data_IF_731317484240
#
_entry.id   IF_731317484240
#
_cell.length_a   1.000
_cell.length_b   1.000
_cell.length_c   1.000
_cell.angle_alpha   90.00
_cell.angle_beta   90.00
_cell.angle_gamma   90.00
#
_symmetry.space_group_name_H-M   'P 1'
#
loop_
_entity.id
_entity.type
_entity.pdbx_description
1 polymer ?
#
# COMPACT_ATOMS: atom_id res chain seq x y z
N UNK A 1 -13.29 -30.76 18.49
CA UNK A 1 -12.94 -30.60 17.34
C UNK A 1 -11.79 -30.22 17.08
N UNK A 2 -10.43 -30.91 16.92
CA UNK A 2 -9.97 -32.28 16.93
C UNK A 2 -9.23 -31.53 15.00
N UNK A 3 -7.48 -31.20 15.56
CA UNK A 3 -7.10 -31.13 14.32
C UNK A 3 -7.00 -29.82 13.04
N UNK A 4 -5.91 -28.80 13.70
CA UNK A 4 -6.01 -27.79 12.54
C UNK A 4 -5.10 -28.72 11.50
N UNK A 5 -6.06 -28.82 10.30
CA UNK A 5 -5.76 -29.08 8.90
C UNK A 5 -5.30 -27.81 8.37
N UNK A 6 -3.32 -27.73 8.91
CA UNK A 6 -3.13 -26.37 7.99
C UNK A 6 -2.92 -27.04 6.29
N UNK A 7 -3.11 -26.21 5.88
CA UNK A 7 -3.25 -26.17 4.24
C UNK A 7 -1.79 -26.42 3.62
N UNK A 8 -1.06 -27.19 2.38
CA UNK A 8 -0.10 -27.09 2.02
C UNK A 8 0.57 -26.01 1.72
N UNK A 9 1.89 -25.83 2.36
CA UNK A 9 2.33 -24.44 1.48
C UNK A 9 3.28 -24.02 0.30
N UNK A 10 2.99 -23.23 0.03
CA UNK A 10 3.49 -23.01 -1.95
C UNK A 10 4.84 -23.22 -1.38
N UNK A 11 5.66 -23.67 -2.15
CA UNK A 11 7.14 -23.84 -2.46
C UNK A 11 7.82 -22.78 -3.56
N UNK A 12 9.10 -22.66 -3.65
CA UNK A 12 9.96 -21.98 -4.05
C UNK A 12 11.38 -22.37 -4.59
N UNK A 13 12.16 -22.85 -5.92
CA UNK A 13 13.56 -23.22 -5.94
C UNK A 13 14.56 -21.87 -5.76
N UNK A 14 15.38 -22.62 -4.46
CA UNK A 14 16.48 -21.81 -4.13
C UNK A 14 17.97 -22.23 -4.81
N UNK A 15 18.46 -21.51 -5.34
CA UNK A 15 20.08 -21.89 -6.00
C UNK A 15 20.86 -22.64 -4.83
N UNK A 16 20.79 -22.18 -3.57
CA UNK A 16 21.35 -22.62 -2.57
C UNK A 16 20.88 -23.54 -1.59
N UNK A 17 19.67 -23.89 -1.66
CA UNK A 17 18.77 -24.33 -0.44
C UNK A 17 17.84 -25.53 -1.24
N UNK A 18 17.61 -25.12 -2.11
CA UNK A 18 16.69 -26.58 -3.20
C UNK A 18 15.20 -25.71 -2.83
N UNK A 19 14.88 -26.85 -2.41
CA UNK A 19 12.99 -26.38 -2.35
C UNK A 19 12.88 -25.58 -0.70
N UNK A 20 12.59 -24.16 -1.23
CA UNK A 20 11.77 -23.41 0.22
C UNK A 20 10.49 -23.61 0.01
N UNK A 21 9.81 -23.76 1.78
CA UNK A 21 8.58 -22.78 1.72
C UNK A 21 8.55 -21.68 2.00
N UNK A 22 7.13 -21.55 1.62
CA UNK A 22 6.99 -19.74 1.82
C UNK A 22 5.77 -20.08 2.96
N UNK A 23 6.35 -18.85 4.12
CA UNK A 23 5.32 -18.45 5.15
C UNK A 23 4.03 -17.77 4.54
N UNK A 24 2.70 -18.28 4.88
CA UNK A 24 1.72 -17.56 4.53
C UNK A 24 1.56 -16.26 5.79
N UNK A 25 2.50 -15.89 6.76
CA UNK A 25 2.02 -14.75 7.48
C UNK A 25 2.92 -14.38 8.09
N UNK A 26 3.20 -13.07 8.22
CA UNK A 26 4.40 -12.27 8.86
C UNK A 26 4.17 -11.71 10.18
N UNK A 27 4.97 -12.10 11.47
CA UNK A 27 4.72 -11.86 12.91
C UNK A 27 4.63 -10.01 12.37
N UNK A 28 3.35 -9.81 13.07
CA UNK A 28 3.21 -8.37 12.72
C UNK A 28 4.36 -7.49 14.09
N UNK A 29 3.98 -6.03 13.69
CA UNK A 29 4.70 -5.27 15.04
C UNK A 29 3.64 -3.80 15.66
N UNK A 30 2.05 -4.16 15.60
CA UNK A 30 1.28 -3.57 16.07
C UNK A 30 0.19 -3.93 16.95
N UNK A 31 0.45 -4.94 17.88
CA UNK A 31 -0.79 -5.94 18.70
C UNK A 31 -0.79 -5.55 20.02
N UNK A 32 -1.66 -5.56 21.13
CA UNK A 32 -1.14 -5.80 22.02
C UNK A 32 -2.91 -6.13 22.61
N UNK A 33 -3.08 -6.59 23.70
CA UNK A 33 -4.10 -7.07 24.03
C UNK A 33 -5.34 -6.60 24.34
N UNK A 34 -6.24 -6.48 23.94
CA UNK A 34 -7.62 -5.93 24.01
C UNK A 34 -8.53 -5.90 25.24
N UNK A 35 -8.37 -7.68 25.42
CA UNK A 35 -8.96 -7.40 27.23
C UNK A 35 -8.51 -7.67 28.34
N UNK A 36 -8.75 -7.89 29.40
CA UNK A 36 -8.18 -7.98 30.40
C UNK A 36 -8.08 -9.84 30.21
N UNK A 37 -8.80 -10.42 29.59
CA UNK A 37 -8.45 -11.72 30.06
C UNK A 37 -7.51 -12.35 29.21
N UNK A 38 -7.35 -11.58 27.57
CA UNK A 38 -6.30 -12.21 27.21
C UNK A 38 -4.75 -11.69 27.51
N UNK A 39 -4.60 -10.25 28.17
CA UNK A 39 -3.49 -9.75 28.98
C UNK A 39 -3.16 -10.63 30.10
N UNK A 40 -3.81 -11.37 30.70
CA UNK A 40 -3.97 -12.31 32.08
C UNK A 40 -3.10 -13.17 31.17
N UNK A 41 -3.86 -13.84 30.01
CA UNK A 41 -3.57 -15.17 29.04
C UNK A 41 -1.90 -14.75 28.67
N UNK A 42 -1.67 -13.69 27.94
CA UNK A 42 0.13 -13.47 27.50
C UNK A 42 0.77 -13.03 28.81
N UNK A 43 0.14 -12.51 29.66
CA UNK A 43 0.85 -12.53 30.92
C UNK A 43 1.75 -13.95 31.65
N UNK A 44 0.91 -14.54 31.99
CA UNK A 44 0.67 -16.09 32.33
C UNK A 44 1.45 -16.72 31.24
N UNK A 45 1.90 -16.64 29.81
CA UNK A 45 2.52 -17.40 29.05
C UNK A 45 4.02 -17.17 29.03
N UNK A 46 4.43 -15.24 29.45
CA UNK A 46 5.31 -14.67 29.77
C UNK A 46 6.35 -15.35 31.09
N UNK A 47 5.27 -15.94 31.88
CA UNK A 47 5.83 -16.55 33.31
C UNK A 47 6.54 -18.16 33.14
N UNK A 48 5.23 -18.51 32.18
CA UNK A 48 5.60 -20.20 31.36
C UNK A 48 6.83 -19.73 30.85
N UNK A 49 7.59 -18.83 29.84
CA UNK A 49 8.84 -18.62 29.05
C UNK A 49 9.73 -18.24 30.58
N UNK A 50 9.47 -17.28 31.82
CA UNK A 50 10.39 -17.25 32.03
C UNK A 50 10.60 -15.86 31.81
N UNK A 51 10.06 -14.96 31.58
CA UNK A 51 10.32 -14.44 30.54
C UNK A 51 9.34 -12.56 31.41
N UNK A 52 8.82 -12.66 32.43
CA UNK A 52 8.33 -11.68 33.27
C UNK A 52 9.80 -10.93 34.00
N UNK A 53 9.30 -9.35 34.31
CA UNK A 53 10.09 -8.51 34.35
C UNK A 53 9.64 -7.20 35.29
N UNK A 54 10.75 -7.08 36.35
CA UNK A 54 10.16 -6.40 37.53
C UNK A 54 9.56 -5.04 37.31
N UNK A 55 9.92 -4.60 36.02
CA UNK A 55 8.67 -3.35 35.82
C UNK A 55 7.72 -2.97 34.76
N UNK A 56 6.73 -2.30 35.17
CA UNK A 56 5.39 -2.91 34.12
C UNK A 56 5.87 -2.31 32.48
N UNK A 57 6.73 -1.03 31.94
CA UNK A 57 7.18 -1.03 30.98
C UNK A 57 7.77 -2.50 29.64
N UNK A 58 8.87 -2.85 31.06
CA UNK A 58 9.60 -3.94 30.19
C UNK A 58 8.60 -5.36 29.88
N UNK A 59 7.72 -5.76 30.97
CA UNK A 59 6.29 -6.48 31.09
C UNK A 59 6.06 -6.16 29.59
N UNK A 60 5.45 -4.56 29.32
CA UNK A 60 4.36 -4.02 28.07
C UNK A 60 5.67 -4.62 26.39
N UNK A 61 6.34 -4.34 26.64
CA UNK A 61 7.30 -4.48 25.56
C UNK A 61 7.20 -6.38 24.84
N UNK A 62 7.01 -6.89 25.90
CA UNK A 62 6.89 -8.49 26.04
C UNK A 62 6.01 -8.69 25.69
N UNK A 63 5.52 -8.54 26.28
CA UNK A 63 3.65 -8.75 25.98
C UNK A 63 2.78 -7.80 24.62
N UNK A 64 3.62 -6.99 24.49
CA UNK A 64 3.35 -6.66 22.72
C UNK A 64 4.11 -8.04 21.57
N UNK A 65 5.45 -8.05 21.83
CA UNK A 65 6.08 -9.04 21.27
C UNK A 65 5.79 -10.45 20.62
N UNK A 66 4.69 -10.64 22.26
CA UNK A 66 4.41 -12.08 22.18
C UNK A 66 3.16 -11.93 21.78
N UNK A 67 2.10 -10.72 21.55
CA UNK A 67 0.67 -10.77 21.23
C UNK A 67 0.98 -10.58 19.82
N UNK A 68 1.65 -9.75 19.23
CA UNK A 68 2.27 -9.86 17.44
C UNK A 68 2.43 -11.40 16.76
N UNK A 69 3.10 -12.01 18.08
CA UNK A 69 3.14 -13.40 17.50
C UNK A 69 1.86 -14.15 17.40
N UNK A 70 1.16 -14.14 18.47
CA UNK A 70 -0.07 -14.93 18.67
C UNK A 70 -1.22 -14.58 17.63
N UNK A 71 -0.99 -13.73 17.41
CA UNK A 71 -1.77 -12.72 15.90
C UNK A 71 -1.46 -13.31 14.44
N UNK A 72 0.30 -13.12 14.31
CA UNK A 72 0.71 -13.91 13.17
C UNK A 72 0.56 -15.36 12.87
N UNK A 73 0.44 -15.77 13.92
CA UNK A 73 0.45 -17.64 14.03
C UNK A 73 -1.25 -17.97 13.78
N UNK A 74 -2.05 -16.76 14.33
CA UNK A 74 -3.48 -16.89 14.17
C UNK A 74 -3.75 -16.72 12.50
N UNK A 75 -3.12 -15.95 11.83
CA UNK A 75 -3.55 -15.47 10.48
C UNK A 75 -3.17 -16.30 9.41
N UNK A 76 -1.93 -17.31 10.00
CA UNK A 76 -1.02 -18.36 9.09
C UNK A 76 -2.53 -19.73 9.14
N UNK A 77 -2.70 -19.98 7.59
CA UNK A 77 -3.16 -21.10 7.07
C UNK A 77 -2.78 -22.48 7.13
N UNK A 78 -1.20 -22.19 6.59
CA UNK A 78 -0.48 -23.37 6.86
C UNK A 78 0.58 -24.10 7.58
N UNK A 79 0.49 -23.20 9.08
CA UNK A 79 1.14 -23.58 10.00
C UNK A 79 3.05 -22.50 9.90
N UNK A 80 2.88 -21.82 8.97
CA UNK A 80 4.49 -20.96 8.70
C UNK A 80 4.44 -19.42 9.13
N UNK A 81 4.73 -19.41 10.01
CA UNK A 81 5.08 -17.55 10.19
C UNK A 81 6.67 -17.15 9.82
N UNK A 82 6.56 -16.29 9.30
CA UNK A 82 8.22 -15.45 8.73
C UNK A 82 8.14 -14.71 10.00
N UNK A 83 9.35 -14.58 10.51
CA UNK A 83 9.29 -13.56 11.85
C UNK A 83 11.29 -13.05 11.62
N UNK A 84 10.28 -11.60 10.84
CA UNK A 84 11.59 -11.02 10.48
C UNK A 84 12.22 -10.52 11.92
N UNK A 85 13.38 -10.19 12.09
CA UNK A 85 14.59 -9.74 13.34
C UNK A 85 15.36 -8.47 12.92
N UNK A 86 15.94 -7.89 11.69
CA UNK A 86 16.62 -6.87 11.26
C UNK A 86 16.19 -6.10 12.43
N UNK A 87 17.73 -4.98 12.60
CA UNK A 87 16.84 -4.22 13.87
C UNK A 87 16.22 -3.01 13.49
N UNK A 88 16.61 -2.98 11.95
CA UNK A 88 16.00 -1.14 10.94
C UNK A 88 14.21 -1.80 11.06
N UNK A 89 13.55 -2.86 11.13
CA UNK A 89 12.20 -3.05 11.21
C UNK A 89 11.39 -2.57 13.13
N UNK A 90 12.35 -2.10 13.85
CA UNK A 90 12.65 -1.86 15.24
C UNK A 90 12.39 -0.45 16.02
N UNK A 91 12.97 0.25 14.70
CA UNK A 91 12.97 1.89 15.16
C UNK A 91 11.59 2.29 15.19
N UNK A 92 11.57 3.35 16.11
CA UNK A 92 10.76 3.62 16.79
C UNK A 92 9.30 2.65 16.89
N UNK A 93 9.77 1.33 16.99
CA UNK A 93 8.85 0.18 16.99
C UNK A 93 8.45 0.24 19.03
N UNK A 94 7.02 -0.70 19.14
CA UNK A 94 6.55 -1.21 20.08
C UNK A 94 8.26 -1.61 21.14
N UNK A 95 8.43 -2.31 20.48
CA UNK A 95 9.60 -2.91 21.14
C UNK A 95 11.02 -3.32 20.30
N UNK A 96 12.14 -3.94 20.89
CA UNK A 96 13.34 -3.49 20.36
C UNK A 96 13.80 -5.42 19.39
N UNK A 97 14.18 -5.12 18.36
CA UNK A 97 15.04 -6.55 18.13
C UNK A 97 15.56 -7.30 19.07
N UNK A 98 15.86 -7.01 20.14
CA UNK A 98 16.73 -7.51 21.31
C UNK A 98 15.63 -8.47 22.14
N UNK A 99 14.39 -7.72 22.28
CA UNK A 99 13.28 -8.56 23.07
C UNK A 99 12.58 -9.50 22.31
N UNK A 100 12.73 -9.33 21.14
CA UNK A 100 11.91 -10.38 20.17
C UNK A 100 12.89 -11.81 20.20
N UNK A 101 14.23 -11.46 20.21
CA UNK A 101 14.73 -12.11 20.05
C UNK A 101 15.03 -13.16 21.17
N UNK A 102 14.86 -12.68 22.73
CA UNK A 102 14.94 -13.17 23.87
C UNK A 102 13.38 -13.59 24.12
N UNK A 103 12.46 -13.27 23.17
CA UNK A 103 11.39 -13.77 23.61
C UNK A 103 11.32 -15.24 22.35
N UNK A 104 11.78 -15.11 20.95
CA UNK A 104 11.93 -16.35 20.33
C UNK A 104 12.72 -17.24 21.17
N UNK A 105 13.49 -16.76 21.87
CA UNK A 105 14.37 -18.16 22.28
C UNK A 105 13.84 -18.58 23.18
N UNK A 106 13.03 -17.80 24.18
CA UNK A 106 12.23 -18.39 24.80
C UNK A 106 11.08 -19.66 24.50
N UNK A 107 10.20 -19.45 23.17
CA UNK A 107 9.22 -20.00 22.72
C UNK A 107 10.28 -21.51 22.01
N UNK A 108 11.00 -21.24 21.53
CA UNK A 108 11.77 -22.29 20.70
C UNK A 108 12.49 -23.36 21.57
N UNK A 109 13.01 -22.52 23.26
CA UNK A 109 13.13 -23.62 24.30
C UNK A 109 12.39 -24.24 24.95
N UNK A 110 11.17 -23.25 24.98
CA UNK A 110 9.82 -24.13 25.24
C UNK A 110 9.12 -25.39 24.54
N UNK A 111 9.79 -25.44 23.08
CA UNK A 111 8.83 -26.16 21.88
C UNK A 111 7.73 -25.32 21.34
N UNK A 112 7.46 -24.11 21.74
CA UNK A 112 5.92 -23.63 21.77
C UNK A 112 6.22 -22.87 19.67
N UNK A 113 7.30 -22.94 19.46
CA UNK A 113 7.79 -22.56 18.52
C UNK A 113 8.93 -23.42 17.59
N UNK A 114 9.08 -23.86 16.15
CA UNK A 114 10.19 -24.75 15.71
C UNK A 114 10.53 -23.69 14.62
N UNK A 115 12.19 -23.61 14.38
CA UNK A 115 12.49 -23.21 13.31
C UNK A 115 12.76 -23.91 12.02
N UNK A 116 12.12 -24.12 11.09
CA UNK A 116 11.59 -24.70 9.86
C UNK A 116 12.91 -24.40 8.65
N UNK A 117 12.99 -23.39 8.56
CA UNK A 117 14.17 -22.78 7.49
C UNK A 117 14.63 -21.25 7.76
N UNK A 118 15.73 -21.36 7.83
CA UNK A 118 16.67 -20.53 7.89
C UNK A 118 17.15 -19.32 7.31
N UNK A 119 17.46 -18.02 7.77
CA UNK A 119 17.17 -16.74 6.27
C UNK A 119 18.11 -17.04 5.73
N UNK A 120 18.53 -16.22 4.75
CA UNK A 120 19.66 -16.19 3.68
C UNK A 120 19.60 -15.17 3.12
N UNK A 121 20.30 -13.97 3.56
CA UNK A 121 21.26 -12.61 3.14
C UNK A 121 21.69 -13.09 1.68
N UNK A 122 21.91 -13.68 1.05
CA UNK A 122 22.33 -13.91 -0.60
C UNK A 122 21.05 -14.21 -1.53
N UNK A 123 20.01 -15.29 -0.66
CA UNK A 123 18.86 -15.34 -1.51
C UNK A 123 17.54 -14.67 -0.85
N UNK A 124 17.77 -13.54 -0.03
CA UNK A 124 16.82 -12.69 0.01
C UNK A 124 15.68 -13.42 1.08
N UNK A 125 16.20 -14.32 2.00
CA UNK A 125 15.28 -14.93 2.22
C UNK A 125 15.06 -14.80 4.38
N UNK A 126 13.84 -14.76 4.81
CA UNK A 126 13.64 -14.91 6.11
C UNK A 126 13.49 -15.81 6.74
N UNK A 127 13.84 -16.17 7.70
CA UNK A 127 13.38 -17.26 8.47
C UNK A 127 11.91 -17.85 8.89
N UNK A 128 11.88 -18.72 8.59
CA UNK A 128 10.13 -20.01 8.49
C UNK A 128 10.03 -20.67 9.86
N UNK A 129 9.02 -20.17 10.72
CA UNK A 129 8.85 -21.09 11.54
C UNK A 129 7.23 -21.61 11.57
N UNK A 130 7.84 -23.04 12.69
CA UNK A 130 6.16 -23.37 13.04
C UNK A 130 5.83 -23.25 14.37
N UNK A 131 4.85 -23.60 14.64
CA UNK A 131 4.41 -23.15 16.12
C UNK A 131 3.18 -24.33 16.34
N UNK A 132 2.81 -24.24 17.40
CA UNK A 132 1.80 -25.73 18.69
C UNK A 132 0.81 -24.89 18.39
N UNK A 133 -0.06 -25.31 17.62
CA UNK A 133 -1.59 -24.90 17.31
C UNK A 133 -2.32 -24.63 18.58
N UNK A 134 -1.66 -24.86 19.86
CA UNK A 134 -2.43 -24.21 21.14
C UNK A 134 -2.39 -23.33 21.70
N UNK A 135 -1.39 -22.51 20.91
CA UNK A 135 -0.82 -21.60 21.86
C UNK A 135 -1.78 -20.36 21.00
N UNK A 136 -2.30 -20.68 20.23
CA UNK A 136 -3.44 -19.14 19.56
C UNK A 136 -4.70 -19.85 19.87
N UNK A 137 -5.99 -19.70 21.21
CA UNK A 137 -6.70 -20.35 21.50
C UNK A 137 -7.92 -18.80 21.05
N UNK A 138 -8.93 -19.58 20.24
CA UNK A 138 -10.06 -18.37 19.53
C UNK A 138 -10.30 -17.67 19.97
N UNK A 139 -10.86 -17.36 21.22
CA UNK A 139 -11.60 -16.60 22.29
C UNK A 139 -10.32 -15.14 22.53
N UNK A 140 -8.89 -15.28 22.70
CA UNK A 140 -8.48 -14.14 22.51
C UNK A 140 -8.34 -12.83 21.84
N UNK A 141 -8.30 -11.69 22.26
CA UNK A 141 -9.00 -10.81 21.18
C UNK A 141 -7.62 -9.57 21.57
N UNK A 142 -6.78 -9.43 20.17
CA UNK A 142 -6.14 -8.47 19.89
C UNK A 142 -6.69 -6.82 19.01
N UNK A 143 -5.47 -6.01 19.63
CA UNK A 143 -6.41 -4.77 19.40
C UNK A 143 -4.89 -4.32 18.69
N UNK A 144 -5.47 -2.77 17.52
CA UNK A 144 -3.73 -2.01 17.45
C UNK A 144 -3.40 -0.98 18.81
N UNK A 145 -2.18 -0.94 18.98
CA UNK A 145 -1.82 -0.09 19.65
C UNK A 145 -1.20 1.02 19.05
N UNK A 146 -1.09 1.43 17.95
CA UNK A 146 -0.59 2.86 17.47
C UNK A 146 0.24 3.15 17.57
N UNK A 147 1.35 2.05 17.89
CA UNK A 147 3.26 2.63 17.85
C UNK A 147 3.64 1.96 16.47
N UNK A 148 4.73 3.28 16.13
CA UNK A 148 5.29 3.06 14.81
C UNK A 148 5.73 3.64 14.27
N UNK A 149 6.82 3.56 13.18
CA UNK A 149 7.45 4.73 12.84
C UNK A 149 6.16 5.56 11.93
N UNK A 150 5.47 6.78 11.77
CA UNK A 150 4.86 7.61 11.37
C UNK A 150 5.01 8.19 10.03
N UNK A 151 6.19 8.71 10.19
CA UNK A 151 6.63 8.90 8.73
C UNK A 151 8.06 8.37 8.67
N UNK A 152 8.67 8.08 7.21
CA UNK A 152 10.09 7.65 7.23
C UNK A 152 10.29 8.40 6.32
N UNK A 153 11.95 8.90 5.95
CA UNK A 153 12.64 9.47 5.16
C UNK A 153 13.70 8.51 4.59
N UNK A 154 13.52 7.61 3.42
CA UNK A 154 14.58 6.65 2.88
C UNK A 154 15.69 7.78 1.80
N UNK A 155 16.92 7.21 2.20
CA UNK A 155 18.08 7.47 0.78
C UNK A 155 17.76 7.28 -0.25
N UNK A 156 18.33 7.87 -0.93
CA UNK A 156 18.60 7.66 -2.47
C UNK A 156 19.10 6.69 -2.93
N UNK A 157 18.43 5.10 -3.38
CA UNK A 157 19.40 4.48 -4.40
C UNK A 157 20.41 4.69 -5.06
N UNK A 158 21.45 4.25 -5.52
CA UNK A 158 22.49 4.11 -5.81
C UNK A 158 23.00 3.34 -6.73
N UNK A 159 23.48 3.10 -7.96
CA UNK A 159 24.08 1.95 -8.33
C UNK A 159 25.75 2.43 -8.38
N UNK A 160 26.17 1.34 -7.14
CA UNK A 160 27.60 1.39 -6.85
C UNK A 160 28.31 -0.07 -7.24
N UNK A 161 29.32 0.20 -8.59
CA UNK A 161 29.76 -1.34 -8.80
C UNK A 161 28.60 -2.18 -8.91
N UNK A 162 27.84 -1.85 -9.80
CA UNK A 162 26.54 -3.01 -10.24
C UNK A 162 25.90 -3.37 -8.96
N UNK A 163 25.61 -2.99 -7.70
CA UNK A 163 25.08 -3.21 -6.57
C UNK A 163 24.20 -1.97 -6.40
N UNK A 164 22.71 -2.33 -6.08
CA UNK A 164 22.18 -1.34 -5.56
C UNK A 164 22.47 -0.91 -4.28
N UNK A 165 23.10 0.23 -4.07
CA UNK A 165 23.14 0.67 -2.39
C UNK A 165 22.10 2.16 -2.12
N UNK A 166 21.67 2.22 -1.02
CA UNK A 166 20.40 3.20 -0.58
C UNK A 166 19.21 2.53 -0.33
N UNK A 167 18.31 3.51 -0.40
CA UNK A 167 16.68 2.85 0.16
C UNK A 167 16.66 2.88 1.92
N UNK A 168 17.46 3.48 1.93
CA UNK A 168 17.69 2.80 3.59
C UNK A 168 17.17 4.21 4.73
N UNK A 169 16.76 3.81 5.55
CA UNK A 169 15.73 4.61 6.51
C UNK A 169 17.03 5.15 7.04
N UNK A 170 16.55 7.20 7.24
CA UNK A 170 17.82 8.25 7.34
C UNK A 170 17.05 8.99 8.87
N UNK A 171 17.85 9.57 9.50
CA UNK A 171 17.54 10.13 10.79
C UNK A 171 16.42 11.05 10.72
N UNK A 172 15.48 11.18 11.68
CA UNK A 172 14.58 12.06 11.56
C UNK A 172 15.57 13.33 11.97
N UNK A 173 16.54 13.76 12.84
CA UNK A 173 17.55 15.23 13.11
C UNK A 173 17.84 16.17 12.18
N UNK A 174 17.98 15.13 10.75
CA UNK A 174 18.48 15.94 9.12
C UNK A 174 16.91 16.62 8.88
N UNK A 175 15.74 16.46 9.28
CA UNK A 175 14.57 16.76 8.64
C UNK A 175 14.17 17.83 9.53
N UNK A 176 14.16 18.10 10.91
CA UNK A 176 13.53 18.97 11.56
C UNK A 176 13.87 20.44 11.24
N UNK A 177 12.55 21.40 11.28
CA UNK A 177 11.38 21.07 12.14
C UNK A 177 10.48 20.22 11.06
N UNK A 178 10.28 20.23 10.09
CA UNK A 178 9.35 19.55 9.29
C UNK A 178 8.99 18.42 9.46
N UNK A 179 9.92 17.38 9.68
CA UNK A 179 9.59 16.20 9.84
C UNK A 179 8.76 16.09 11.53
N UNK A 180 8.92 16.93 12.23
CA UNK A 180 7.86 16.81 13.39
C UNK A 180 6.23 17.26 13.24
N UNK A 181 6.32 18.31 12.00
CA UNK A 181 5.16 18.76 11.98
C UNK A 181 4.41 17.08 10.61
N UNK A 182 5.17 16.52 10.18
CA UNK A 182 4.49 15.74 9.64
C UNK A 182 3.86 14.23 10.28
N UNK A 183 4.93 14.53 11.21
CA UNK A 183 4.35 13.31 12.55
C UNK A 183 3.23 13.75 13.36
N UNK A 184 2.95 15.10 13.74
CA UNK A 184 1.87 15.45 13.94
C UNK A 184 0.90 15.23 13.23
N UNK A 185 0.67 15.60 11.98
CA UNK A 185 -0.39 15.20 10.95
C UNK A 185 -0.62 13.62 11.06
N UNK A 186 0.07 12.85 10.71
CA UNK A 186 -0.04 11.57 10.71
C UNK A 186 -0.51 10.82 12.09
N UNK A 187 -0.13 11.81 13.56
CA UNK A 187 -0.30 11.24 14.80
C UNK A 187 -1.98 11.29 14.80
N UNK A 188 -2.45 12.71 14.20
CA UNK A 188 -3.57 13.12 13.85
C UNK A 188 -4.91 11.60 13.28
N UNK A 189 -4.24 11.86 12.07
CA UNK A 189 -4.82 10.69 10.95
C UNK A 189 -5.12 9.59 11.73
N UNK A 190 -3.78 8.94 12.61
CA UNK A 190 -3.65 7.30 12.95
C UNK A 190 -4.57 7.19 14.37
N UNK A 191 -4.92 8.55 15.19
CA UNK A 191 -5.63 8.61 16.27
C UNK A 191 -6.99 8.05 16.27
N UNK A 192 -7.75 9.05 15.04
CA UNK A 192 -9.10 8.81 14.80
C UNK A 192 -9.39 7.35 13.63
N UNK A 193 -8.02 6.66 13.57
CA UNK A 193 -8.16 5.38 12.75
C UNK A 193 -8.10 4.75 13.96
N UNK A 194 -7.66 4.51 15.16
CA UNK A 194 -7.35 3.75 16.39
C UNK A 194 -9.24 3.60 16.98
N UNK A 195 -9.70 4.62 16.57
CA UNK A 195 -11.27 4.78 17.33
C UNK A 195 -12.02 4.27 16.42
N UNK A 196 -12.16 3.89 14.98
CA UNK A 196 -12.76 3.62 13.73
C UNK A 196 -11.39 3.32 13.00
N UNK A 197 -11.35 1.46 13.61
CA UNK A 197 -10.36 0.94 12.75
C UNK A 197 -11.12 0.19 11.45
N UNK A 198 -10.02 0.34 10.30
CA UNK A 198 -10.66 -0.43 9.09
C UNK A 198 -10.32 -2.44 9.62
N UNK A 199 -11.43 -2.83 9.55
CA UNK A 199 -11.56 -4.18 9.61
C UNK A 199 -11.30 -5.12 8.40
N UNK A 200 -10.59 -6.34 8.19
CA UNK A 200 -10.78 -6.85 7.14
C UNK A 200 -12.58 -8.07 7.37
N UNK A 201 -12.54 -8.84 6.50
CA UNK A 201 -13.32 -9.36 6.71
C UNK A 201 -13.72 -10.53 7.90
N UNK A 202 -12.85 -11.22 8.01
CA UNK A 202 -12.53 -11.49 9.13
C UNK A 202 -12.39 -10.63 10.82
N UNK A 203 -12.43 -9.51 10.49
CA UNK A 203 -12.58 -8.34 11.64
C UNK A 203 -11.64 -8.32 12.18
N UNK A 204 -10.29 -8.11 12.07
CA UNK A 204 -9.08 -8.09 11.86
C UNK A 204 -8.82 -6.54 11.83
N UNK A 205 -8.55 -6.09 12.97
CA UNK A 205 -8.32 -4.73 12.33
C UNK A 205 -6.59 -4.45 12.13
N UNK A 206 -6.93 -3.81 10.29
CA UNK A 206 -5.82 -3.25 9.67
C UNK A 206 -5.22 -1.83 10.75
N UNK A 207 -3.88 -2.30 10.49
CA UNK A 207 -3.33 -1.30 11.43
C UNK A 207 -3.27 0.21 10.71
N UNK A 208 -2.47 0.91 11.52
CA UNK A 208 -2.17 2.43 11.35
C UNK A 208 -1.75 2.96 9.43
N UNK A 209 -1.66 3.94 9.23
CA UNK A 209 -1.32 4.24 8.39
C UNK A 209 0.39 5.03 8.67
N UNK A 210 1.49 5.05 6.96
CA UNK A 210 2.99 5.27 7.60
C UNK A 210 3.15 6.23 6.47
N UNK A 211 3.91 7.45 6.40
CA UNK A 211 3.82 8.46 5.43
C UNK A 211 5.45 8.27 4.70
N UNK A 212 5.72 8.19 3.72
CA UNK A 212 6.88 7.56 3.28
C UNK A 212 8.06 8.53 2.20
N UNK A 213 8.78 9.03 2.15
CA UNK A 213 9.34 10.33 1.45
C UNK A 213 10.72 9.44 1.19
N UNK A 214 11.06 9.40 -0.62
CA UNK A 214 12.38 8.83 -0.57
C UNK A 214 13.42 9.80 -1.30
N UNK A 215 14.39 9.10 -1.48
CA UNK A 215 15.78 9.91 -2.04
C UNK A 215 16.21 11.09 -1.40
N UNK A 216 16.20 10.84 0.39
CA UNK A 216 16.79 11.90 1.19
C UNK A 216 15.89 13.10 1.22
N UNK A 217 14.79 13.59 0.40
CA UNK A 217 14.31 14.36 0.53
C UNK A 217 12.31 14.42 0.90
N UNK A 218 12.07 15.25 1.78
CA UNK A 218 11.21 15.93 2.58
C UNK A 218 9.74 15.71 1.14
N UNK A 219 10.16 16.19 -0.25
CA UNK A 219 9.67 16.53 -1.22
C UNK A 219 9.81 15.66 -2.40
N UNK A 220 9.84 14.50 -2.01
CA UNK A 220 10.32 13.48 -2.81
C UNK A 220 9.53 11.53 -2.18
N UNK A 221 8.43 11.55 -3.09
CA UNK A 221 7.41 10.62 -2.34
C UNK A 221 6.50 11.20 -1.90
N UNK A 222 6.63 10.30 -0.52
CA UNK A 222 5.30 10.93 0.48
C UNK A 222 3.84 10.84 0.96
N UNK A 223 3.84 9.51 0.20
CA UNK A 223 2.94 8.92 0.24
C UNK A 223 2.45 8.05 1.17
N UNK A 224 0.95 7.97 2.26
CA UNK A 224 0.81 7.33 2.81
C UNK A 224 0.58 5.99 2.70
N UNK A 225 0.64 5.05 3.46
CA UNK A 225 0.88 3.52 2.97
C UNK A 225 0.42 2.93 4.39
N UNK A 226 -0.57 1.71 3.92
CA UNK A 226 -0.98 0.77 5.06
C UNK A 226 -1.14 -0.73 4.72
N UNK A 227 -1.80 -1.53 5.36
CA UNK A 227 -1.56 -2.98 5.11
C UNK A 227 -2.67 -3.25 3.82
N UNK A 228 -3.41 -2.48 3.89
CA UNK A 228 -5.01 -2.72 3.03
C UNK A 228 -4.43 -2.56 1.55
N UNK A 229 -3.60 -1.82 1.05
CA UNK A 229 -3.19 -1.35 -0.17
C UNK A 229 -2.60 -2.63 -0.59
N UNK A 230 -2.40 -3.64 -0.38
CA UNK A 230 -2.24 -4.63 -1.39
C UNK A 230 -3.39 -5.89 -1.79
N UNK A 231 -4.73 -5.72 -0.93
CA UNK A 231 -5.97 -6.09 -1.36
C UNK A 231 -6.23 -5.79 -2.50
N UNK A 232 -6.78 -6.20 -3.40
CA UNK A 232 -8.17 -5.87 -4.30
C UNK A 232 -8.80 -5.59 -4.06
N UNK A 233 -9.25 -4.64 -5.34
CA UNK A 233 -10.55 -3.51 -4.97
C UNK A 233 -11.72 -4.61 -4.35
N UNK A 234 -12.21 -5.86 -4.58
CA UNK A 234 -13.84 -6.53 -3.92
C UNK A 234 -13.06 -6.70 -2.29
N UNK A 235 -11.93 -6.93 -2.37
CA UNK A 235 -11.40 -7.56 -0.56
C UNK A 235 -11.27 -6.43 -0.13
N UNK A 236 -11.04 -4.82 -0.61
CA UNK A 236 -11.17 -3.63 -0.05
C UNK A 236 -12.16 -3.06 0.50
N UNK A 237 -13.19 -3.44 -0.29
CA UNK A 237 -15.06 -3.05 -0.91
C UNK A 237 -15.28 -3.99 0.51
N UNK A 238 -15.01 -4.70 0.58
CA UNK A 238 -15.84 -6.21 1.45
C UNK A 238 -15.16 -5.37 3.56
N UNK A 239 -13.89 -4.60 3.08
CA UNK A 239 -13.58 -4.18 4.68
C UNK A 239 -14.96 -3.28 5.38
N UNK A 240 -14.98 -2.81 6.61
CA UNK A 240 -15.68 -2.18 7.07
C UNK A 240 -14.76 -1.05 8.29
N UNK A 241 -15.55 0.17 8.11
CA UNK A 241 -14.79 1.35 8.91
C UNK A 241 -15.78 1.57 10.41
N UNK A 242 -15.11 1.33 11.68
CA UNK A 242 -16.23 0.64 13.10
C UNK A 242 -17.23 0.09 12.29
N UNK A 243 -17.34 -0.88 11.75
CA UNK A 243 -18.25 -2.02 11.20
C UNK A 243 -18.96 -1.27 10.28
N UNK A 244 -18.72 -0.26 9.74
CA UNK A 244 -19.99 -0.15 8.89
C UNK A 244 -19.40 -0.17 7.05
N UNK A 245 -19.75 -0.43 6.04
CA UNK A 245 -19.48 -0.56 5.21
C UNK A 245 -18.38 0.49 4.29
N UNK A 246 -17.40 0.25 3.61
CA UNK A 246 -16.50 1.11 2.57
C UNK A 246 -17.25 1.41 1.32
N UNK A 247 -16.51 2.67 1.31
CA UNK A 247 -16.67 2.97 -0.48
C UNK A 247 -15.36 3.73 -0.88
N UNK A 248 -14.83 3.33 -1.88
CA UNK A 248 -13.33 3.76 -2.70
C UNK A 248 -13.83 4.60 -3.07
N UNK A 249 -13.01 6.02 -3.36
CA UNK A 249 -12.98 7.25 -3.68
C UNK A 249 -11.82 7.61 -4.39
N UNK A 250 -11.78 7.23 -5.54
CA UNK A 250 -10.58 7.25 -7.03
C UNK A 250 -10.73 8.57 -7.52
N UNK A 251 -9.41 9.27 -7.91
CA UNK A 251 -8.88 10.47 -8.82
C UNK A 251 -8.63 9.42 -10.37
N UNK A 252 -9.54 9.72 -10.93
CA UNK A 252 -9.22 9.11 -12.68
C UNK A 252 -7.98 9.62 -13.03
N UNK A 253 -7.12 9.27 -13.46
CA UNK A 253 -5.84 9.53 -14.27
C UNK A 253 -5.06 10.64 -13.31
N UNK A 254 -5.11 10.04 -12.13
CA UNK A 254 -4.47 11.17 -10.93
C UNK A 254 -2.74 11.92 -11.62
N UNK A 255 -1.87 11.09 -12.09
CA UNK A 255 -0.47 11.98 -13.02
C UNK A 255 -0.99 12.61 -13.97
N UNK A 256 -1.62 12.11 -14.82
CA UNK A 256 -2.28 13.00 -15.97
C UNK A 256 -2.40 14.57 -15.57
N UNK A 257 -3.13 14.71 -14.85
CA UNK A 257 -3.72 15.57 -14.67
C UNK A 257 -2.59 16.37 -13.48
N UNK A 258 -1.94 15.97 -12.24
CA UNK A 258 -1.40 16.23 -11.63
C UNK A 258 0.02 17.10 -13.23
N UNK A 259 0.30 16.04 -13.26
CA UNK A 259 1.25 16.81 -14.11
C UNK A 259 0.81 18.25 -15.42
N UNK A 260 -0.48 17.74 -15.77
CA UNK A 260 -0.84 18.94 -16.69
C UNK A 260 -1.03 20.16 -15.85
N UNK A 261 -1.26 20.03 -14.53
CA UNK A 261 -1.51 21.39 -13.78
C UNK A 261 -0.18 21.91 -13.83
N UNK A 262 1.03 21.25 -13.05
CA UNK A 262 2.69 21.66 -12.65
C UNK A 262 2.70 22.24 -14.08
N UNK A 263 2.26 22.26 -15.07
CA UNK A 263 2.98 22.45 -16.48
C UNK A 263 2.07 23.97 -16.79
N UNK A 264 1.11 24.53 -16.33
CA UNK A 264 0.36 25.44 -16.30
C UNK A 264 -0.83 25.24 -17.19
N UNK A 265 -1.09 24.26 -17.16
CA UNK A 265 -2.82 23.41 -17.53
C UNK A 265 -3.49 24.01 -16.63
N UNK A 266 -4.92 24.46 -16.94
CA UNK A 266 -5.81 24.62 -15.88
C UNK A 266 -7.37 24.46 -16.65
N UNK A 267 -7.58 23.17 -16.70
CA UNK A 267 -8.81 22.40 -17.13
C UNK A 267 -8.43 20.74 -17.51
N UNK A 268 -9.85 20.13 -16.42
CA UNK A 268 -9.76 19.02 -16.36
C UNK A 268 -9.42 17.97 -17.96
N UNK A 269 -8.77 16.60 -18.30
CA UNK A 269 -8.40 16.10 -19.27
C UNK A 269 -9.78 15.19 -19.95
N UNK A 270 -10.96 15.47 -19.14
CA UNK A 270 -12.03 14.62 -19.04
C UNK A 270 -11.79 13.61 -18.34
N UNK A 271 -12.63 12.52 -18.68
CA UNK A 271 -12.93 11.28 -17.92
C UNK A 271 -12.49 10.17 -18.05
N UNK A 272 -11.79 9.84 -19.34
CA UNK A 272 -10.69 8.83 -19.92
C UNK A 272 -10.15 9.43 -20.64
N UNK A 273 -9.32 10.06 -20.43
CA UNK A 273 -7.61 10.48 -21.10
C UNK A 273 -6.91 9.61 -21.54
N UNK A 274 -6.94 8.09 -20.84
CA UNK A 274 -6.09 7.26 -21.93
C UNK A 274 -7.28 6.42 -22.52
N UNK A 275 -7.82 6.24 -22.79
CA UNK A 275 -8.94 5.75 -23.65
C UNK A 275 -8.80 6.54 -25.11
N UNK A 276 -8.14 7.77 -25.23
CA UNK A 276 -8.28 8.58 -26.34
C UNK A 276 -6.89 8.16 -27.06
N UNK A 277 -5.89 8.23 -26.54
CA UNK A 277 -4.36 7.32 -26.85
C UNK A 277 -4.65 6.24 -27.99
N UNK A 278 -4.49 6.68 -29.22
CA UNK A 278 -4.23 5.73 -30.22
C UNK A 278 -4.57 3.81 -30.23
N UNK A 279 -3.33 3.76 -30.01
CA UNK A 279 -3.17 2.04 -29.37
C UNK A 279 -4.15 1.35 -28.69
N UNK A 280 -4.76 2.15 -27.78
CA UNK A 280 -6.10 1.96 -26.87
C UNK A 280 -7.17 1.77 -27.31
N UNK A 281 -7.61 3.11 -28.34
CA UNK A 281 -8.14 2.79 -28.99
C UNK A 281 -8.35 2.39 -29.99
N UNK A 282 -7.84 2.14 -30.76
CA UNK A 282 -7.88 1.45 -31.47
C UNK A 282 -7.29 -0.63 -31.65
N UNK A 283 -7.75 -0.65 -30.32
CA UNK A 283 -7.97 -1.86 -29.91
C UNK A 283 -8.81 -2.52 -30.03
N UNK A 284 -9.17 -3.99 -30.77
CA UNK A 284 -10.03 -4.83 -31.35
C UNK A 284 -11.24 -5.47 -30.70
N UNK A 285 -10.93 -5.27 -29.22
CA UNK A 285 -11.86 -5.61 -28.60
C UNK A 285 -12.19 -5.25 -27.02
N UNK A 286 -12.67 -5.49 -26.28
CA UNK A 286 -13.06 -4.75 -24.83
C UNK A 286 -11.51 -5.02 -23.90
N UNK A 287 -11.76 -6.27 -23.98
CA UNK A 287 -10.22 -7.30 -22.75
C UNK A 287 -9.11 -6.48 -23.25
N UNK A 288 -9.24 -6.72 -24.88
CA UNK A 288 -7.60 -5.96 -25.38
C UNK A 288 -7.59 -4.37 -25.19
N UNK A 289 -8.64 -3.08 -25.39
CA UNK A 289 -8.68 -2.23 -24.97
C UNK A 289 -8.42 -1.99 -23.06
N UNK A 290 -8.64 -2.58 -22.01
CA UNK A 290 -8.40 -2.35 -21.04
C UNK A 290 -6.95 -3.25 -21.00
N UNK A 291 -6.11 -3.83 -21.74
CA UNK A 291 -4.85 -4.33 -21.63
C UNK A 291 -3.90 -3.63 -22.06
N UNK A 292 -4.32 -2.67 -23.23
CA UNK A 292 -4.06 -1.70 -23.55
C UNK A 292 -3.68 -0.17 -22.76
N UNK A 293 -5.26 0.06 -22.31
CA UNK A 293 -5.32 1.31 -21.01
C UNK A 293 -4.21 0.89 -20.09
N UNK A 294 -4.10 -0.42 -18.81
CA UNK A 294 -3.54 -0.67 -18.38
C UNK A 294 -1.70 -0.28 -18.25
N UNK A 295 -1.35 -0.99 -20.21
CA UNK A 295 -0.13 -0.51 -20.56
C UNK A 295 0.28 0.69 -20.76
N UNK A 296 -0.43 1.62 -21.06
CA UNK A 296 -0.58 3.64 -21.20
C UNK A 296 -0.48 3.59 -19.67
N UNK A 297 -0.90 3.10 -18.91
CA UNK A 297 -1.03 3.75 -17.57
C UNK A 297 0.60 3.50 -17.24
N UNK A 298 0.97 2.28 -17.05
CA UNK A 298 2.74 1.68 -16.89
C UNK A 298 3.39 2.29 -17.40
N UNK A 299 3.38 2.68 -19.05
CA UNK A 299 4.40 3.27 -19.78
C UNK A 299 4.13 5.15 -19.27
N UNK A 300 3.42 5.57 -18.57
CA UNK A 300 3.18 7.06 -17.81
C UNK A 300 3.85 7.11 -16.82
N UNK A 301 3.75 5.82 -16.16
CA UNK A 301 4.09 5.94 -14.73
C UNK A 301 5.38 5.58 -14.52
N UNK A 302 6.47 5.10 -16.00
CA UNK A 302 7.16 5.07 -16.05
C UNK A 302 7.90 6.00 -16.54
N UNK A 303 7.61 6.70 -17.21
CA UNK A 303 7.72 8.10 -18.09
C UNK A 303 8.03 9.46 -17.13
N UNK A 304 7.00 8.99 -16.33
CA UNK A 304 7.12 10.08 -15.35
C UNK A 304 8.56 10.07 -14.12
N UNK A 305 8.54 8.52 -13.63
CA UNK A 305 9.58 8.20 -12.64
C UNK A 305 10.92 8.65 -12.95
N UNK A 306 10.95 8.21 -14.45
CA UNK A 306 12.38 8.04 -15.07
C UNK A 306 12.66 9.59 -15.49
N UNK A 307 11.88 10.62 -15.12
CA UNK A 307 12.18 11.90 -15.75
C UNK A 307 11.85 12.17 -17.27
N UNK A 308 11.45 11.24 -17.70
CA UNK A 308 11.24 11.48 -19.04
C UNK A 308 12.12 11.20 -19.82
N UNK A 309 12.98 10.14 -19.43
CA UNK A 309 14.37 10.05 -19.82
C UNK A 309 14.63 8.55 -20.85
N UNK A 310 13.15 7.61 -19.74
CA UNK A 310 13.20 6.08 -20.46
C UNK A 310 13.20 5.60 -22.09
N UNK A 311 13.92 4.41 -22.35
CA UNK A 311 14.09 4.52 -24.05
C UNK A 311 13.56 3.12 -23.85
N UNK A 312 13.05 2.63 -23.40
CA UNK A 312 13.08 0.85 -23.30
C UNK A 312 11.64 0.25 -22.73
N UNK A 313 11.38 -0.87 -22.71
CA UNK A 313 10.11 -1.33 -21.68
C UNK A 313 11.08 -1.66 -20.70
N UNK A 314 10.31 -0.93 -19.26
CA UNK A 314 10.44 -1.67 -18.10
C UNK A 314 10.32 -3.24 -17.90
N UNK A 315 11.01 -3.78 -16.97
CA UNK A 315 11.91 -4.92 -16.86
C UNK A 315 10.35 -5.58 -16.54
N UNK A 316 10.18 -7.12 -16.83
CA UNK A 316 8.91 -7.85 -16.67
C UNK A 316 8.77 -8.01 -15.64
N UNK A 317 7.81 -8.32 -14.75
CA UNK A 317 6.78 -9.02 -13.41
C UNK A 317 7.85 -10.60 -13.43
N UNK A 318 8.38 -11.07 -12.31
CA UNK A 318 8.73 -12.38 -11.48
C UNK A 318 7.00 -12.93 -11.60
N UNK A 319 7.18 -13.97 -11.88
CA UNK A 319 5.86 -14.80 -11.42
C UNK A 319 5.82 -15.75 -10.07
N UNK A 320 5.11 -16.13 -9.73
CA UNK A 320 5.48 -17.13 -8.39
C UNK A 320 6.46 -17.64 -8.87
N UNK A 321 7.02 -18.74 -10.23
CA UNK A 321 7.81 -19.82 -10.47
C UNK A 321 8.96 -18.82 -10.51
N UNK A 322 9.30 -17.65 -10.14
CA UNK A 322 10.56 -16.64 -10.91
C UNK A 322 10.84 -16.30 -12.11
N UNK A 323 9.83 -17.17 -13.31
CA UNK A 323 9.73 -16.41 -14.51
C UNK A 323 9.62 -15.36 -14.95
N UNK A 324 10.29 -14.67 -14.97
CA UNK A 324 9.72 -13.01 -15.66
C UNK A 324 9.53 -12.81 -16.81
N UNK A 325 7.94 -12.74 -16.97
CA UNK A 325 7.32 -12.25 -17.89
C UNK A 325 7.35 -11.31 -18.40
N UNK A 326 8.23 -11.30 -19.87
CA UNK A 326 8.21 -9.55 -20.16
C UNK A 326 7.24 -8.74 -20.56
N UNK A 327 7.38 -7.38 -20.62
CA UNK A 327 5.85 -6.61 -21.06
C UNK A 327 5.25 -6.81 -22.73
N UNK A 328 6.29 -7.26 -23.71
CA UNK A 328 6.18 -7.58 -24.45
C UNK A 328 5.07 -9.13 -24.75
N UNK A 329 5.27 -9.75 -23.79
CA UNK A 329 4.58 -11.06 -23.87
C UNK A 329 3.23 -10.85 -22.81
N UNK A 330 3.38 -10.41 -21.78
CA UNK A 330 1.84 -9.83 -20.75
C UNK A 330 1.25 -9.30 -21.96
N UNK A 331 1.52 -8.15 -22.63
CA UNK A 331 0.63 -7.35 -23.10
C UNK A 331 0.52 -8.01 -24.63
N UNK A 332 0.92 -9.07 -25.10
CA UNK A 332 0.50 -9.46 -26.27
C UNK A 332 1.44 -8.43 -27.57
N UNK A 333 2.36 -8.03 -27.32
CA UNK A 333 3.15 -7.39 -28.08
C UNK A 333 3.69 -7.46 -29.02
N UNK A 334 3.70 -7.33 -30.53
CA UNK A 334 3.89 -7.66 -31.78
C UNK A 334 5.78 -7.39 -31.98
N UNK A 335 6.53 -8.11 -32.10
CA UNK A 335 7.86 -8.30 -31.90
C UNK A 335 8.63 -7.28 -32.02
N UNK A 336 8.14 -6.55 -33.38
CA UNK A 336 8.33 -5.17 -34.08
C UNK A 336 8.11 -3.48 -33.11
N UNK A 337 7.00 -4.00 -32.34
CA UNK A 337 6.31 -3.07 -31.40
C UNK A 337 7.78 -2.35 -30.63
N UNK A 338 8.21 -0.73 -30.91
CA UNK A 338 9.02 -0.18 -29.86
C UNK A 338 8.25 0.19 -28.91
N UNK A 339 9.52 0.66 -27.85
CA UNK A 339 8.94 1.83 -26.72
C UNK A 339 8.17 2.72 -27.05
N UNK A 340 9.21 3.51 -28.12
CA UNK A 340 9.11 4.75 -28.88
C UNK A 340 7.64 4.88 -29.46
N UNK A 341 7.49 3.88 -30.23
CA UNK A 341 5.93 4.15 -30.83
C UNK A 341 5.28 4.27 -30.40
N UNK A 342 5.07 3.23 -29.03
CA UNK A 342 3.58 3.39 -27.79
C UNK A 342 3.77 4.90 -27.19
N UNK A 343 5.11 5.33 -26.20
CA UNK A 343 5.40 6.62 -25.87
C UNK A 343 5.15 7.71 -27.12
N UNK A 344 5.20 7.52 -28.10
CA UNK A 344 4.95 8.86 -29.08
C UNK A 344 3.45 9.04 -28.95
N UNK A 345 2.60 7.78 -29.03
CA UNK A 345 1.12 7.90 -29.31
C UNK A 345 0.53 8.91 -27.56
N UNK A 346 1.33 8.28 -26.51
CA UNK A 346 0.93 8.75 -25.56
C UNK A 346 1.14 10.41 -25.41
N UNK A 347 2.51 10.75 -25.56
CA UNK A 347 2.75 11.94 -25.76
C UNK A 347 1.97 12.81 -27.00
N UNK A 348 1.42 12.52 -27.59
CA UNK A 348 0.55 12.86 -28.64
C UNK A 348 -0.75 13.23 -27.90
N UNK A 349 -1.09 12.48 -27.09
CA UNK A 349 -2.30 12.91 -26.38
C UNK A 349 -2.06 13.54 -25.08
N UNK A 350 -1.15 13.17 -24.14
CA UNK A 350 -0.61 14.54 -22.99
C UNK A 350 1.00 14.81 -23.42
N UNK A 351 0.31 15.77 -24.19
CA UNK A 351 1.75 17.31 -24.70
C UNK A 351 2.36 17.33 -23.45
N UNK A 352 2.08 17.54 -22.63
CA UNK A 352 3.01 18.18 -21.58
C UNK A 352 3.80 17.05 -20.78
N UNK A 353 3.42 15.76 -21.11
CA UNK A 353 4.50 14.94 -20.65
C UNK A 353 6.07 15.17 -21.19
N UNK A 354 6.37 15.95 -22.12
CA UNK A 354 7.12 16.07 -23.13
C UNK A 354 7.90 17.13 -22.19
N UNK A 355 7.11 17.75 -21.58
CA UNK A 355 8.43 19.05 -20.17
C UNK A 355 8.71 18.53 -19.14
N UNK A 356 8.48 17.12 -18.74
CA UNK A 356 9.20 16.47 -17.88
C UNK A 356 10.72 16.33 -17.82
N UNK A 357 11.39 16.76 -16.98
CA UNK A 357 12.62 16.28 -16.78
C UNK A 357 13.41 16.04 -15.44
N UNK A 358 15.02 16.08 -14.92
CA UNK A 358 14.89 15.48 -13.84
C UNK A 358 14.84 16.61 -12.74
N UNK A 359 14.47 17.71 -13.17
CA UNK A 359 14.50 18.81 -11.97
C UNK A 359 12.59 19.21 -12.06
N UNK A 360 11.71 18.58 -12.92
CA UNK A 360 10.23 18.27 -12.70
C UNK A 360 9.99 18.20 -11.28
N UNK A 361 9.03 18.79 -10.69
CA UNK A 361 8.50 18.32 -9.20
C UNK A 361 8.52 16.88 -9.34
N UNK A 362 8.54 16.38 -8.28
CA UNK A 362 7.84 14.87 -7.77
C UNK A 362 6.62 14.97 -7.44
N UNK A 363 5.73 14.29 -8.63
CA UNK A 363 4.22 13.91 -8.93
C UNK A 363 3.86 13.21 -8.10
N UNK A 364 4.62 12.48 -7.78
CA UNK A 364 4.09 11.09 -6.04
C UNK A 364 3.98 12.16 -5.06
N UNK A 365 5.10 13.62 -5.01
CA UNK A 365 5.13 14.26 -3.73
C UNK A 365 3.30 14.89 -3.88
N UNK A 366 3.31 15.65 -4.83
CA UNK A 366 1.98 16.55 -5.54
C UNK A 366 0.59 15.86 -5.09
N UNK A 367 0.52 14.47 -5.38
CA UNK A 367 -0.44 13.63 -5.29
C UNK A 367 -0.32 13.59 -3.69
N UNK A 368 0.62 13.06 -2.91
CA UNK A 368 0.52 12.66 -1.52
C UNK A 368 -0.05 14.10 -0.71
N UNK A 369 0.49 15.34 -1.60
CA UNK A 369 -0.22 16.24 -0.77
C UNK A 369 -2.01 17.00 -0.65
N UNK A 370 -2.44 16.16 -1.79
CA UNK A 370 -3.83 16.11 -2.31
C UNK A 370 -4.08 15.03 -1.29
N UNK A 371 -3.92 14.23 -1.25
CA UNK A 371 -4.81 13.25 -0.41
C UNK A 371 -4.78 13.54 0.89
N UNK A 372 -3.39 14.29 1.46
CA UNK A 372 -2.69 14.47 2.66
C UNK A 372 -4.19 15.75 3.11
N UNK A 373 -4.44 16.49 2.40
CA UNK A 373 -5.22 17.36 2.49
C UNK A 373 -6.51 16.99 2.90
N UNK A 374 -7.72 16.19 1.75
CA UNK A 374 -8.80 16.05 1.82
C UNK A 374 -8.50 14.55 3.27
N UNK A 375 -7.68 14.09 3.58
CA UNK A 375 -8.02 12.86 4.96
C UNK A 375 -7.71 13.68 5.89
N UNK A 376 -6.76 14.93 6.28
CA UNK A 376 -6.82 16.09 7.51
C UNK A 376 -8.22 16.90 7.25
N UNK A 377 -8.62 17.29 6.42
CA UNK A 377 -9.83 17.79 6.43
C UNK A 377 -11.47 16.78 7.09
N UNK A 378 -11.13 15.42 6.88
CA UNK A 378 -11.94 15.12 6.75
C UNK A 378 -11.69 14.35 8.33
N UNK A 379 -10.82 14.04 9.08
CA UNK A 379 -10.28 13.74 10.46
C UNK A 379 -10.54 15.04 11.02
N UNK A 380 -10.45 15.98 10.84
CA UNK A 380 -11.15 16.90 11.63
C UNK A 380 -12.83 17.37 11.79
N UNK A 381 -12.87 16.53 10.94
CA UNK A 381 -14.69 16.68 11.41
C UNK A 381 -14.75 15.33 11.62
N UNK A 382 -14.39 14.49 12.41
CA UNK A 382 -14.12 13.31 12.92
C UNK A 382 -14.35 12.09 11.92
N UNK A 383 -14.27 12.23 10.97
CA UNK A 383 -14.47 10.75 9.75
C UNK A 383 -12.66 10.57 9.37
N UNK A 384 -13.01 8.99 9.93
CA UNK A 384 -11.98 8.28 9.32
C UNK A 384 -11.57 7.99 7.82
N UNK A 385 -10.85 8.07 7.30
CA UNK A 385 -10.18 7.83 6.20
C UNK A 385 -9.39 7.25 5.82
N UNK A 386 -8.92 6.32 5.06
CA UNK A 386 -7.21 5.64 4.94
C UNK A 386 -7.32 5.75 3.22
N UNK A 387 -6.03 5.98 3.22
CA UNK A 387 -5.67 6.19 2.05
C UNK A 387 -5.23 5.31 0.82
N UNK A 388 -5.03 5.18 -0.55
CA UNK A 388 -5.04 3.80 -1.52
C UNK A 388 -4.58 5.11 -2.45
N UNK A 389 -3.11 5.14 -2.26
CA UNK A 389 -2.68 6.09 -3.65
C UNK A 389 -3.47 7.12 -4.32
N UNK A 390 -3.97 6.75 -5.35
CA UNK A 390 -5.04 7.88 -6.16
C UNK A 390 -6.43 7.97 -5.70
N UNK A 391 -6.75 7.23 -4.13
CA UNK A 391 -8.20 7.41 -3.84
C UNK A 391 -8.09 7.17 -1.87
N UNK A 392 -9.46 7.46 -1.73
CA UNK A 392 -9.46 7.24 -0.30
C UNK A 392 -10.82 6.48 -0.18
N UNK A 393 -10.53 5.76 0.66
CA UNK A 393 -11.60 4.58 1.23
C UNK A 393 -12.34 5.30 3.10
N UNK A 394 -13.17 5.51 2.68
CA UNK A 394 -14.42 6.13 3.56
C UNK A 394 -15.51 5.15 3.85
N UNK A 395 -16.32 5.39 5.23
CA UNK A 395 -17.77 4.64 5.31
C UNK A 395 -17.87 5.24 4.09
N UNK A 396 -19.55 4.27 3.83
CA UNK A 396 -20.30 4.68 2.80
C UNK A 396 -21.71 5.80 3.21
N UNK A 397 -21.85 5.93 4.76
CA UNK A 397 -22.26 6.81 5.03
C UNK A 397 -21.47 8.16 4.59
N UNK A 398 -20.87 8.25 5.07
CA UNK A 398 -19.34 9.80 5.00
C UNK A 398 -19.19 10.03 3.48
N UNK A 399 -19.82 9.19 2.59
CA UNK A 399 -19.44 9.35 1.06
C UNK A 399 -19.29 10.54 0.37
N UNK A 400 -20.64 11.28 0.70
CA UNK A 400 -20.99 12.73 0.13
C UNK A 400 -19.55 13.33 0.63
N UNK A 401 -19.60 13.07 1.85
CA UNK A 401 -18.28 14.22 2.54
C UNK A 401 -16.93 13.55 2.28
N UNK A 402 -16.59 12.58 1.90
CA UNK A 402 -15.54 12.17 1.40
C UNK A 402 -14.98 12.70 -0.24
N UNK A 403 -16.30 13.08 -1.10
CA UNK A 403 -16.20 13.33 -2.21
C UNK A 403 -16.08 14.30 -2.59
N UNK A 404 -16.67 15.61 -1.64
CA UNK A 404 -16.04 17.42 -1.00
C UNK A 404 -15.13 17.29 -0.85
N UNK A 405 -14.56 16.72 0.27
CA UNK A 405 -12.70 16.94 0.88
C UNK A 405 -12.13 16.60 -0.33
N UNK A 406 -12.05 15.39 -0.97
CA UNK A 406 -11.36 15.35 -2.22
C UNK A 406 -11.70 16.61 -3.17
N UNK A 407 -12.43 16.33 -4.06
CA UNK A 407 -12.51 17.39 -4.98
C UNK A 407 -12.23 18.79 -4.67
N UNK A 408 -12.59 19.44 -2.97
CA UNK A 408 -11.64 20.81 -2.68
C UNK A 408 -10.32 20.67 -2.96
N UNK A 409 -10.16 19.69 -2.49
CA UNK A 409 -8.77 19.21 -2.03
C UNK A 409 -7.77 19.35 -3.85
N UNK A 410 -8.10 18.88 -4.39
CA UNK A 410 -8.12 18.42 -5.76
C UNK A 410 -7.92 20.16 -6.74
N UNK A 411 -9.31 20.84 -6.21
CA UNK A 411 -9.17 22.69 -7.22
C UNK A 411 -8.39 23.24 -6.19
N UNK A 412 -8.07 22.93 -4.93
CA UNK A 412 -7.30 23.97 -4.36
C UNK A 412 -5.59 23.48 -4.83
N UNK A 413 -5.01 22.07 -5.15
CA UNK A 413 -3.90 21.91 -5.16
C UNK A 413 -3.61 22.13 -6.71
N UNK A 414 -4.69 21.76 -7.68
CA UNK A 414 -4.95 21.93 -9.60
C UNK A 414 -4.79 23.08 -9.89
N UNK A 415 -6.01 23.91 -9.12
CA UNK A 415 -6.46 24.79 -9.74
C UNK A 415 -7.99 24.14 -10.64
N UNK A 416 -8.05 23.12 -11.17
CA UNK A 416 -9.10 22.39 -11.79
C UNK A 416 -9.54 21.42 -11.06
N UNK A 417 -10.96 20.61 -11.32
CA UNK A 417 -11.23 19.41 -10.88
C UNK A 417 -11.66 18.26 -11.88
N UNK A 418 -10.30 17.20 -11.45
CA UNK A 418 -10.23 15.96 -11.90
C UNK A 418 -11.75 14.88 -11.97
N UNK A 419 -12.15 14.44 -12.70
CA UNK A 419 -13.14 13.32 -12.34
C UNK A 419 -12.66 12.14 -11.15
N UNK A 420 -14.16 11.89 -10.31
CA UNK A 420 -13.66 10.97 -9.03
C UNK A 420 -14.76 10.43 -9.44
N UNK A 421 -14.39 8.85 -9.54
CA UNK A 421 -15.51 7.33 -9.60
C UNK A 421 -15.23 7.09 -8.20
N UNK A 422 -16.59 6.75 -7.84
CA UNK A 422 -16.76 5.98 -6.71
C UNK A 422 -17.51 4.81 -6.66
N UNK A 423 -16.43 3.49 -6.59
CA UNK A 423 -16.92 2.15 -6.12
C UNK A 423 -17.17 1.96 -4.70
N UNK A 424 -18.64 0.88 -4.50
CA UNK A 424 -18.47 0.55 -3.29
C UNK A 424 -19.96 -1.13 -3.88
N UNK A 425 -19.62 -2.02 -2.51
CA UNK A 425 -20.48 -3.15 -2.68
C UNK A 425 -22.11 -3.09 -2.40
N UNK A 426 -22.67 -3.00 -3.35
CA UNK A 426 -24.44 -3.08 -2.83
C UNK A 426 -24.62 -4.26 -2.11
N UNK A 427 -26.35 -4.17 -1.92
CA UNK A 427 -26.72 -5.04 -1.17
C UNK A 427 -26.87 -6.50 -1.80
N UNK A 428 -26.59 -6.89 -2.85
CA UNK A 428 -26.02 -8.22 -3.43
C UNK A 428 -24.70 -8.30 -3.84
N UNK A 429 -23.82 -7.63 -3.02
CA UNK A 429 -22.90 -8.15 -2.88
C UNK A 429 -21.94 -7.63 -4.28
N UNK A 430 -22.05 -7.27 -5.22
CA UNK A 430 -21.59 -6.67 -6.38
C UNK A 430 -20.95 -5.53 -6.42
N UNK A 431 -20.04 -4.98 -6.71
CA UNK A 431 -19.27 -3.70 -6.92
C UNK A 431 -19.72 -3.02 -7.95
N UNK A 432 -20.24 -1.96 -7.82
CA UNK A 432 -20.95 -0.84 -8.13
C UNK A 432 -19.88 0.54 -8.48
N UNK A 433 -20.17 1.29 -9.63
CA UNK A 433 -19.06 2.21 -9.45
C UNK A 433 -19.75 3.53 -10.41
N UNK A 434 -19.51 4.91 -9.76
CA UNK A 434 -20.25 6.37 -10.64
C UNK A 434 -19.20 6.79 -10.57
N UNK A 435 -19.40 8.01 -11.29
CA UNK A 435 -18.39 9.43 -11.16
C UNK A 435 -19.30 10.13 -10.66
N UNK A 436 -18.65 10.71 -9.44
CA UNK A 436 -19.03 11.97 -8.57
C UNK A 436 -19.20 13.23 -9.55
N UNK A 437 -20.81 13.71 -9.25
CA UNK A 437 -21.39 15.16 -9.53
C UNK A 437 -19.90 16.17 -9.59
N UNK A 438 -19.75 17.43 -10.54
CA UNK A 438 -18.92 18.73 -10.04
C UNK A 438 -19.67 19.40 -9.97
N UNK A 439 -19.58 20.06 -8.20
CA UNK A 439 -19.73 21.64 -8.23
C UNK A 439 -20.35 21.93 -9.90
N UNK A 440 -21.28 23.16 -10.04
CA UNK A 440 -21.53 23.89 -10.30
C UNK A 440 -21.03 24.69 -11.76
N UNK A 441 -20.02 25.10 -11.31
CA UNK A 441 -18.65 26.05 -11.54
C UNK A 441 -17.93 25.06 -12.16
N UNK A 442 -17.41 23.77 -12.48
CA UNK A 442 -16.66 23.44 -12.65
C UNK A 442 -17.24 22.62 -13.94
N UNK A 443 -18.02 22.65 -14.24
CA UNK A 443 -19.06 21.44 -15.30
C UNK A 443 -18.59 22.36 -16.83
N UNK A 444 -18.29 23.64 -16.89
CA UNK A 444 -18.25 24.06 -18.16
C UNK A 444 -17.08 24.27 -18.99
N UNK A 445 -16.20 23.47 -18.53
CA UNK A 445 -14.63 23.99 -18.62
C UNK A 445 -14.23 22.61 -19.34
N UNK A 446 -13.66 21.82 -20.21
CA UNK A 446 -13.09 20.75 -20.13
C UNK A 446 -11.87 20.81 -21.48
N UNK A 447 -10.76 20.42 -21.29
CA UNK A 447 -9.74 20.26 -22.42
C UNK A 447 -10.73 19.50 -23.22
N UNK A 448 -10.32 19.94 -24.58
CA UNK A 448 -10.76 19.56 -26.03
C UNK A 448 -9.62 18.38 -26.30
N UNK A 449 -9.93 17.07 -25.62
CA UNK A 449 -9.09 15.65 -26.04
C UNK A 449 -9.96 15.11 -27.43
N UNK A 450 -9.66 14.48 -27.96
CA UNK A 450 -10.28 14.16 -29.31
C UNK A 450 -11.24 13.00 -29.11
N UNK A 451 -12.68 13.31 -29.91
CA UNK A 451 -13.72 13.31 -29.29
C UNK A 451 -13.84 11.83 -28.40
N UNK A 452 -14.39 12.36 -27.15
CA UNK A 452 -15.08 10.82 -26.51
C UNK A 452 -16.05 10.17 -27.04
N UNK A 453 -15.55 8.32 -26.99
CA UNK A 453 -16.67 7.24 -27.47
C UNK A 453 -17.33 6.76 -26.59
N UNK A 454 -18.66 6.43 -26.75
CA UNK A 454 -19.19 6.20 -25.55
C UNK A 454 -19.19 4.32 -25.32
N UNK A 455 -18.85 3.52 -24.64
CA UNK A 455 -18.69 2.34 -24.33
C UNK A 455 -19.06 1.55 -22.64
N UNK A 456 -19.06 0.59 -22.34
CA UNK A 456 -19.64 -0.21 -21.67
C UNK A 456 -18.74 -0.42 -20.34
N UNK A 457 -19.26 -0.20 -19.69
CA UNK A 457 -18.41 -0.03 -17.82
C UNK A 457 -18.44 -1.54 -17.69
N UNK A 458 -17.09 -2.19 -17.03
CA UNK A 458 -17.17 -3.02 -15.63
C UNK A 458 -15.19 -2.70 -15.53
N UNK A 459 -15.00 -3.09 -14.65
CA UNK A 459 -13.48 -3.71 -14.00
C UNK A 459 -12.30 -2.38 -14.34
N UNK A 460 -12.20 -1.79 -13.55
CA UNK A 460 -10.71 -1.29 -13.63
C UNK A 460 -9.77 -1.50 -12.22
N UNK A 461 -9.01 -2.90 -13.27
CA UNK A 461 -8.55 -3.92 -12.38
C UNK A 461 -6.96 -3.13 -11.87
N UNK A 462 -6.67 -2.50 -10.43
CA UNK A 462 -6.06 -2.14 -9.73
C UNK A 462 -4.32 -2.78 -10.16
N UNK A 463 -3.81 -1.36 -11.15
CA UNK A 463 -2.45 -1.23 -11.48
C UNK A 463 -1.55 -1.27 -10.63
N UNK A 464 -0.42 -1.75 -11.28
CA UNK A 464 0.49 -2.01 -10.15
C UNK A 464 1.36 -0.54 -10.33
N UNK A 465 1.14 -0.12 -9.85
CA UNK A 465 1.99 1.46 -9.24
C UNK A 465 3.28 0.98 -9.18
N UNK A 466 4.51 1.25 -9.81
CA UNK A 466 5.97 1.11 -9.77
C UNK A 466 6.50 2.07 -9.08
N UNK A 467 6.61 1.38 -7.83
CA UNK A 467 7.10 2.35 -6.29
C UNK A 467 8.49 2.57 -6.38
N UNK A 468 9.60 1.98 -7.31
CA UNK A 468 10.92 1.61 -7.01
C UNK A 468 11.63 1.98 -8.75
N UNK A 469 11.41 3.32 -9.15
CA UNK A 469 12.57 3.60 -10.38
C UNK A 469 13.08 4.94 -9.85
#
# INVERSE_FOLDING_TARGET
>A
MDGSFFTEPTTQTSNQFGELLHADSIVPLRFEPADQVTKEFVQGFLEVLGLQRPTANSNLKRIRCLSDLLVGCRQSETGLIGWPSANDNFTDGPYSAVILREVRSALVKGRFVELKQKSSKQDNLAAIYTFEPKITPNYLKFKSHGIGPMVEVRSEKVKVFGNSEGGKRMSPHQFKPDFSRLVGSMKTINSLALVYPLADLDGLELGQSKRIFNNGSLTSGGRMYGSWQNSKELERLQMTIGGEAVCEIDVTACFPNICHAVFGGDDHLGRYPYQQIKFVREANNPDRREDMKKLAKLLSAVWVASGGTQKQFPAGKKTTDSVSVSIRTKYGLHKKTRFQDLMDQILEEFPFFRLINKSSPCLMFRESEIFSTAILDLVDQGIPAYPMHDAILVRLSDQTRGIEALQSSLKHHLGFLPDVDVSYIDKGGKVQSYYATRPYDDQASVVKLKKPIAMNWHDDDDFDVLEDY
#
